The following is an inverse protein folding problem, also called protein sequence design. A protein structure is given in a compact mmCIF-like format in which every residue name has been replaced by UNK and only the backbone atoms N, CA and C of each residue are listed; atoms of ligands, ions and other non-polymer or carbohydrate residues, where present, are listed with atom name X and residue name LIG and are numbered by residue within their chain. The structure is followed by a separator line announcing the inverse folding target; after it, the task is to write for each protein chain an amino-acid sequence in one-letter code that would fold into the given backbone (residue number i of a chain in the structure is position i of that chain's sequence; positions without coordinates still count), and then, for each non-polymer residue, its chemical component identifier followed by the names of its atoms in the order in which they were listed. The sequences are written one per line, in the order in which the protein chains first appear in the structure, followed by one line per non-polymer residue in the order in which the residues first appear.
data_IF_771843874622
#
_entry.id   IF_771843874622
#
_cell.length_a   1.000
_cell.length_b   1.000
_cell.length_c   1.000
_cell.angle_alpha   90.00
_cell.angle_beta   90.00
_cell.angle_gamma   90.00
#
_symmetry.space_group_name_H-M   'P 1'
#
loop_
_entity.id
_entity.type
_entity.pdbx_description
1 polymer ?
#
# COMPACT_ATOMS: atom_id res chain seq x y z
N UNK A 1 -13.13 30.52 27.25
CA UNK A 1 -13.73 30.59 28.47
C UNK A 1 -14.14 29.13 29.23
N UNK A 2 -14.27 28.53 29.86
CA UNK A 2 -14.20 27.46 30.43
C UNK A 2 -15.42 27.38 30.90
N UNK A 3 -16.35 26.66 29.73
CA UNK A 3 -18.03 26.42 29.92
C UNK A 3 -18.29 25.16 31.60
N UNK A 4 -18.42 25.36 32.55
CA UNK A 4 -18.62 24.48 33.53
C UNK A 4 -20.04 23.88 33.50
N UNK A 5 -20.81 23.22 33.45
CA UNK A 5 -21.92 22.57 33.72
C UNK A 5 -22.15 21.93 35.18
N UNK A 6 -22.21 22.96 36.33
CA UNK A 6 -22.77 22.26 37.40
C UNK A 6 -23.89 21.53 37.26
N UNK A 7 -23.89 20.11 38.04
CA UNK A 7 -25.55 19.39 38.48
C UNK A 7 -25.31 19.46 39.99
N UNK A 8 -26.15 20.50 40.31
CA UNK A 8 -26.38 20.31 42.02
C UNK A 8 -27.35 19.11 42.43
N UNK A 9 -26.91 17.81 42.79
CA UNK A 9 -27.61 17.40 43.67
C UNK A 9 -26.85 17.60 45.47
N UNK A 10 -27.80 17.92 46.09
CA UNK A 10 -27.92 18.27 47.54
C UNK A 10 -27.87 16.80 48.49
N UNK A 11 -27.14 17.23 49.36
CA UNK A 11 -27.42 16.49 50.47
C UNK A 11 -26.92 15.27 51.27
N UNK A 12 -25.51 15.48 52.15
CA UNK A 12 -25.44 14.62 53.28
C UNK A 12 -23.95 14.01 53.12
N UNK A 13 -23.18 14.23 53.94
CA UNK A 13 -21.68 13.77 54.17
C UNK A 13 -21.02 13.31 53.41
N UNK A 14 -19.94 13.66 54.13
CA UNK A 14 -18.18 13.68 53.71
C UNK A 14 -17.64 12.48 53.03
N UNK A 15 -17.85 12.74 51.36
CA UNK A 15 -16.61 12.12 50.65
C UNK A 15 -16.09 12.98 49.59
N UNK A 16 -15.12 13.00 49.48
CA UNK A 16 -14.09 13.78 47.98
C UNK A 16 -14.98 13.03 47.40
N UNK A 17 -15.59 13.77 46.16
CA UNK A 17 -15.71 13.39 44.68
C UNK A 17 -14.48 13.38 44.35
N UNK A 18 -13.72 12.19 43.84
CA UNK A 18 -12.76 12.40 42.96
C UNK A 18 -14.12 12.82 41.31
N UNK A 19 -13.64 13.93 41.02
CA UNK A 19 -14.07 13.90 39.80
C UNK A 19 -12.77 13.13 38.37
N UNK A 20 -13.77 12.38 38.32
CA UNK A 20 -12.69 11.45 36.96
C UNK A 20 -12.47 12.29 35.90
N UNK A 21 -11.46 12.99 35.55
CA UNK A 21 -11.84 13.92 34.39
C UNK A 21 -11.40 13.03 33.45
N UNK A 22 -13.02 12.81 32.68
CA UNK A 22 -12.87 12.04 31.50
C UNK A 22 -11.88 12.43 30.65
N UNK A 23 -10.69 11.72 30.23
CA UNK A 23 -10.03 12.06 29.01
C UNK A 23 -10.76 12.34 27.84
N UNK A 24 -10.52 13.52 27.03
CA UNK A 24 -11.12 14.11 25.94
C UNK A 24 -10.60 12.58 24.94
N UNK A 25 -11.39 12.17 24.19
CA UNK A 25 -10.87 11.42 23.05
C UNK A 25 -9.52 12.11 22.33
N UNK A 26 -9.15 11.28 22.12
CA UNK A 26 -7.87 11.85 20.70
C UNK A 26 -7.76 11.10 19.45
N UNK A 27 -7.68 11.65 18.45
CA UNK A 27 -7.31 10.46 17.06
C UNK A 27 -5.85 11.16 16.58
N UNK A 28 -5.38 10.32 16.52
CA UNK A 28 -3.85 10.61 15.69
C UNK A 28 -4.14 10.05 14.32
N UNK A 29 -3.53 10.76 13.08
CA UNK A 29 -4.28 10.50 11.60
C UNK A 29 -2.57 10.29 10.93
N UNK A 30 -2.21 9.71 10.53
CA UNK A 30 -1.19 9.16 9.18
C UNK A 30 -0.84 8.70 8.40
N UNK A 31 0.04 8.34 7.16
CA UNK A 31 -0.28 7.72 6.43
C UNK A 31 1.18 7.31 6.76
N UNK A 32 1.39 6.12 5.74
CA UNK A 32 2.24 5.37 5.13
C UNK A 32 2.61 5.33 3.65
N UNK A 33 3.70 5.89 2.97
CA UNK A 33 3.94 5.18 1.99
C UNK A 33 4.62 3.42 1.39
N UNK A 34 4.37 2.70 0.71
CA UNK A 34 5.31 2.31 0.13
C UNK A 34 5.39 2.20 -1.61
N UNK A 35 6.64 1.97 -2.26
CA UNK A 35 6.67 1.74 -3.44
C UNK A 35 7.06 0.42 -4.01
N UNK A 36 6.73 0.31 -5.37
CA UNK A 36 7.08 -1.31 -5.99
C UNK A 36 7.20 -0.73 -7.57
N UNK A 37 8.40 -0.48 -7.84
CA UNK A 37 8.39 0.17 -9.26
C UNK A 37 7.56 1.20 -9.57
N UNK A 38 6.81 1.31 -10.57
CA UNK A 38 6.23 2.27 -10.75
C UNK A 38 4.91 3.09 -10.08
N UNK A 39 4.51 2.25 -9.25
CA UNK A 39 3.45 2.53 -8.16
C UNK A 39 3.97 2.81 -7.20
N UNK A 40 2.96 4.16 -6.15
CA UNK A 40 3.31 4.04 -4.71
C UNK A 40 1.94 3.87 -4.45
N UNK A 41 2.23 3.21 -3.39
CA UNK A 41 0.90 3.23 -2.42
C UNK A 41 0.93 4.16 -1.20
N UNK A 42 -0.11 4.82 -0.73
CA UNK A 42 -0.12 5.52 0.12
C UNK A 42 -1.54 4.86 1.29
N UNK A 43 -1.12 4.59 2.52
CA UNK A 43 -2.50 3.98 3.18
C UNK A 43 -2.36 4.92 4.45
N UNK A 44 -3.62 5.62 4.63
CA UNK A 44 -3.89 6.44 5.73
C UNK A 44 -4.57 5.64 6.79
N UNK A 45 -4.16 5.90 7.79
CA UNK A 45 -4.48 5.39 9.15
C UNK A 45 -4.43 6.24 10.43
N UNK A 46 -5.49 5.32 11.30
CA UNK A 46 -6.03 6.74 12.59
C UNK A 46 -6.13 5.68 13.62
N UNK A 47 -5.33 6.52 14.53
CA UNK A 47 -5.54 5.45 15.94
C UNK A 47 -6.60 6.16 16.46
N UNK A 48 -7.39 5.48 17.26
CA UNK A 48 -8.54 6.21 17.77
C UNK A 48 -8.42 5.64 19.44
N UNK A 49 -8.56 6.72 20.44
CA UNK A 49 -7.94 6.22 21.49
C UNK A 49 -9.47 7.05 22.14
N UNK A 50 -9.59 6.43 23.23
CA UNK A 50 -10.97 6.59 24.68
C UNK A 50 -12.40 7.10 23.78
N UNK A 51 -12.69 7.58 22.74
CA UNK A 51 -13.51 7.96 22.30
C UNK A 51 -13.99 7.25 20.83
N UNK A 52 -15.08 6.41 20.52
CA UNK A 52 -15.35 5.57 19.03
C UNK A 52 -15.60 7.28 18.26
N UNK A 53 -14.75 7.05 16.65
CA UNK A 53 -14.89 7.57 16.04
C UNK A 53 -15.97 6.96 15.16
N UNK A 54 -17.28 7.60 14.69
CA UNK A 54 -18.15 7.50 13.48
C UNK A 54 -18.12 7.95 12.29
N UNK A 55 -16.80 9.06 12.06
CA UNK A 55 -16.67 9.59 10.75
C UNK A 55 -15.35 10.07 10.62
N UNK A 56 -15.21 10.53 9.55
CA UNK A 56 -13.51 11.05 9.19
C UNK A 56 -13.61 11.71 8.44
N UNK A 57 -12.37 12.62 7.67
CA UNK A 57 -12.31 13.22 6.26
C UNK A 57 -10.85 13.70 6.36
N UNK A 58 -10.49 13.16 5.34
CA UNK A 58 -8.95 13.76 5.20
C UNK A 58 -8.66 13.77 3.73
N UNK A 59 -7.99 14.88 3.31
CA UNK A 59 -7.12 15.56 2.19
C UNK A 59 -5.73 15.11 1.93
N UNK A 60 -5.06 14.04 1.36
CA UNK A 60 -4.10 13.69 0.51
C UNK A 60 -3.67 14.45 -0.23
N UNK A 61 -2.72 15.10 -0.32
CA UNK A 61 -1.97 16.07 -1.31
C UNK A 61 -0.57 15.51 -1.87
N UNK A 62 -0.51 16.26 -2.98
CA UNK A 62 0.61 15.28 -3.98
C UNK A 62 1.07 16.15 -5.10
N UNK A 63 2.01 15.87 -5.26
CA UNK A 63 2.47 16.55 -6.64
C UNK A 63 1.75 16.26 -7.84
N UNK A 64 1.10 17.08 -8.74
CA UNK A 64 0.18 16.40 -10.08
C UNK A 64 1.04 16.28 -11.08
N UNK A 65 2.40 17.28 -10.93
CA UNK A 65 3.18 17.35 -12.00
C UNK A 65 4.03 15.79 -11.95
N UNK A 66 4.32 15.44 -11.24
CA UNK A 66 4.92 13.97 -10.81
C UNK A 66 4.48 12.85 -10.65
N UNK A 67 3.22 12.68 -10.06
CA UNK A 67 2.34 11.36 -9.75
C UNK A 67 0.97 11.78 -10.48
N UNK A 68 0.52 10.55 -10.60
CA UNK A 68 -1.28 10.77 -11.47
C UNK A 68 -1.82 9.75 -10.34
N UNK A 69 -3.02 9.56 -10.14
CA UNK A 69 -4.23 8.58 -9.24
C UNK A 69 -4.23 7.46 -10.22
N UNK A 70 -3.82 5.69 -9.81
CA UNK A 70 -4.55 5.23 -10.17
C UNK A 70 -5.71 4.58 -9.83
N UNK A 71 -5.78 4.32 -8.27
CA UNK A 71 -7.02 3.79 -7.67
C UNK A 71 -6.97 5.12 -6.15
N UNK A 72 -8.32 4.87 -5.85
CA UNK A 72 -8.28 5.26 -4.33
C UNK A 72 -9.76 4.36 -4.41
N UNK A 73 -9.30 4.33 -2.76
CA UNK A 73 -10.80 3.15 -1.86
C UNK A 73 -10.13 3.56 -0.67
N UNK A 74 -11.97 3.79 0.06
CA UNK A 74 -12.00 3.42 1.23
C UNK A 74 -11.98 2.32 1.92
N UNK A 75 -11.62 2.26 3.19
CA UNK A 75 -11.67 1.21 3.82
C UNK A 75 -13.18 0.46 4.42
N UNK A 76 -13.80 0.09 3.17
CA UNK A 76 -15.50 -0.26 3.53
C UNK A 76 -16.12 -1.52 4.27
N UNK A 77 -14.70 -2.13 4.70
CA UNK A 77 -15.23 -3.18 5.89
C UNK A 77 -15.00 -2.37 7.24
N UNK A 78 -14.37 -1.38 7.13
CA UNK A 78 -14.50 -0.81 8.45
C UNK A 78 -15.51 0.65 8.62
N UNK A 79 -15.57 1.26 7.61
CA UNK A 79 -16.15 3.03 7.26
C UNK A 79 -17.13 2.63 6.03
N UNK A 80 -18.42 1.50 6.91
CA UNK A 80 -19.27 1.50 5.42
C UNK A 80 -20.13 2.57 5.42
N UNK A 81 -21.06 2.91 4.73
CA UNK A 81 -21.76 3.79 4.44
C UNK A 81 -23.31 2.93 5.22
N UNK A 82 -24.28 3.79 6.15
CA UNK A 82 -25.76 3.12 6.58
C UNK A 82 -26.51 2.82 5.32
N UNK A 83 -27.45 1.92 5.77
CA UNK A 83 -28.30 1.53 4.85
C UNK A 83 -29.04 2.35 4.50
N UNK A 84 -29.71 2.29 3.42
CA UNK A 84 -30.61 2.97 2.28
C UNK A 84 -31.64 3.79 3.88
N UNK A 85 -31.87 5.32 3.57
CA UNK A 85 -32.35 6.44 3.74
C UNK A 85 -31.60 7.73 4.67
N UNK A 86 -30.55 7.27 4.72
CA UNK A 86 -29.35 8.01 5.29
C UNK A 86 -29.26 9.66 4.63
N UNK A 87 -29.25 10.36 4.58
CA UNK A 87 -29.11 11.43 3.56
C UNK A 87 -27.30 12.28 3.19
N UNK A 88 -26.64 11.16 3.86
CA UNK A 88 -24.94 11.27 3.61
C UNK A 88 -24.31 10.10 2.90
N UNK A 89 -24.04 10.45 1.60
CA UNK A 89 -23.22 9.42 0.90
C UNK A 89 -21.59 9.96 0.98
N UNK A 90 -21.12 9.13 1.74
CA UNK A 90 -19.84 9.03 1.58
C UNK A 90 -19.41 8.33 0.18
N UNK A 91 -19.58 8.87 -0.40
CA UNK A 91 -19.11 8.74 -1.64
C UNK A 91 -17.58 7.83 -1.98
N UNK A 92 -16.90 7.22 -2.74
CA UNK A 92 -15.69 6.88 -3.28
C UNK A 92 -14.72 8.32 -2.99
N UNK A 93 -13.49 7.95 -2.72
CA UNK A 93 -12.78 9.12 -2.58
C UNK A 93 -12.78 9.96 -3.61
N UNK A 94 -12.77 10.96 -3.81
CA UNK A 94 -12.77 12.35 -4.20
C UNK A 94 -11.55 12.92 -4.89
N UNK A 95 -11.21 12.62 -6.31
CA UNK A 95 -9.95 12.42 -6.99
C UNK A 95 -10.33 13.44 -7.90
N UNK A 96 -11.28 14.55 -8.06
CA UNK A 96 -11.65 15.55 -9.59
C UNK A 96 -10.84 16.76 -9.17
N UNK A 97 -10.21 16.86 -8.31
CA UNK A 97 -9.10 18.22 -7.64
C UNK A 97 -7.81 17.46 -7.93
N UNK A 98 -6.84 17.62 -9.21
CA UNK A 98 -5.60 17.94 -9.42
C UNK A 98 -4.74 17.91 -8.03
N UNK A 99 -3.97 17.04 -7.38
CA UNK A 99 -3.08 17.38 -6.71
C UNK A 99 -3.30 17.02 -5.01
N UNK A 100 -4.95 16.37 -5.04
CA UNK A 100 -5.55 16.22 -4.10
C UNK A 100 -6.52 14.93 -4.14
N UNK A 101 -6.61 14.01 -3.20
CA UNK A 101 -7.80 13.20 -2.57
C UNK A 101 -8.04 13.29 -1.55
N UNK A 102 -9.23 13.22 -1.87
CA UNK A 102 -10.26 13.66 -0.60
C UNK A 102 -10.93 12.31 -0.11
N UNK A 103 -10.71 11.55 1.09
CA UNK A 103 -10.88 10.60 1.41
C UNK A 103 -12.17 10.68 2.72
N UNK A 104 -13.58 10.43 2.65
CA UNK A 104 -14.58 10.49 3.72
C UNK A 104 -15.23 9.16 4.12
N UNK A 105 -15.40 9.03 5.23
CA UNK A 105 -15.95 7.61 5.92
C UNK A 105 -17.09 7.87 6.98
N UNK A 106 -17.69 7.22 7.21
CA UNK A 106 -18.20 6.70 8.33
C UNK A 106 -18.93 5.50 8.47
N UNK A 107 -19.49 5.46 10.02
CA UNK A 107 -19.98 4.14 10.15
C UNK A 107 -21.15 4.33 10.88
N UNK A 108 -22.22 4.91 10.31
CA UNK A 108 -23.64 4.67 10.81
C UNK A 108 -24.21 3.68 10.43
N UNK A 109 -24.56 3.13 11.38
CA UNK A 109 -25.64 1.28 11.58
C UNK A 109 -26.93 1.62 11.79
N UNK A 110 -27.94 1.66 10.92
CA UNK A 110 -29.63 2.02 10.79
C UNK A 110 -29.76 1.25 12.58
N UNK A 111 -29.12 -0.02 12.87
CA UNK A 111 -29.87 -0.54 13.72
C UNK A 111 -29.03 -0.18 14.95
N UNK A 112 -28.02 0.12 15.17
CA UNK A 112 -26.87 0.71 16.10
C UNK A 112 -26.17 1.71 16.01
N UNK A 113 -26.83 2.99 15.67
CA UNK A 113 -26.08 3.99 15.66
C UNK A 113 -24.70 4.73 16.45
N UNK A 114 -24.72 4.09 17.55
CA UNK A 114 -23.41 4.94 18.59
C UNK A 114 -22.29 3.52 18.53
N UNK A 115 -22.41 2.44 17.31
CA UNK A 115 -21.22 1.75 17.67
C UNK A 115 -20.18 2.66 16.92
N UNK A 116 -19.34 3.45 17.38
CA UNK A 116 -18.24 4.28 16.62
C UNK A 116 -16.81 2.74 16.45
N UNK A 117 -15.16 2.99 16.03
CA UNK A 117 -14.54 2.40 15.79
C UNK A 117 -13.18 2.83 16.84
N UNK A 118 -12.68 2.15 17.79
CA UNK A 118 -11.41 2.61 18.37
C UNK A 118 -10.43 1.49 17.83
N UNK A 119 -9.24 1.39 17.99
CA UNK A 119 -7.91 1.03 18.04
C UNK A 119 -6.83 1.68 17.53
N UNK A 120 -5.85 1.31 17.24
CA UNK A 120 -4.42 1.35 16.77
C UNK A 120 -4.24 1.28 15.22
N UNK A 121 -3.54 2.08 14.06
CA UNK A 121 -3.72 1.41 12.60
C UNK A 121 -4.78 0.89 12.19
N UNK A 122 -5.66 1.74 12.46
CA UNK A 122 -7.56 1.69 11.85
C UNK A 122 -7.20 2.10 10.58
N UNK A 123 -7.53 1.38 9.38
CA UNK A 123 -7.04 1.51 8.14
C UNK A 123 -8.24 2.77 7.61
N UNK A 124 -8.02 4.11 7.46
CA UNK A 124 -9.00 4.77 6.48
C UNK A 124 -9.54 4.60 5.08
N UNK A 125 -8.72 4.56 4.14
CA UNK A 125 -8.00 4.36 3.54
C UNK A 125 -6.58 4.16 2.53
N UNK A 126 -6.44 3.71 0.90
CA UNK A 126 -5.84 3.52 0.33
C UNK A 126 -5.78 4.23 -0.62
N UNK A 127 -4.37 5.07 -1.61
CA UNK A 127 -4.76 5.66 -2.82
C UNK A 127 -3.03 4.99 -3.13
N UNK A 128 -3.82 4.64 -4.54
CA UNK A 128 -2.46 3.86 -5.19
C UNK A 128 -1.85 5.48 -6.77
N UNK A 129 -0.47 5.59 -7.21
CA UNK A 129 -0.58 6.55 -7.46
C UNK A 129 0.42 6.09 -8.69
N UNK A 130 0.56 6.49 -10.15
CA UNK A 130 1.44 5.88 -10.86
C UNK A 130 2.50 7.13 -11.33
N UNK A 131 3.73 7.22 -11.63
CA UNK A 131 4.94 7.56 -11.78
C UNK A 131 5.01 8.90 -13.04
N UNK A 132 4.91 9.77 -13.34
CA UNK A 132 4.90 11.00 -14.39
C UNK A 132 6.74 11.71 -14.47
N UNK A 133 7.49 11.53 -13.06
CA UNK A 133 8.37 11.81 -13.56
C UNK A 133 9.57 10.57 -12.60
N UNK A 134 10.96 11.20 -12.72
CA UNK A 134 11.68 10.22 -11.42
C UNK A 134 11.74 11.31 -10.21
N UNK A 135 11.33 12.44 -10.14
CA UNK A 135 10.93 13.20 -8.74
C UNK A 135 11.15 12.10 -7.29
N UNK A 136 11.90 12.77 -6.32
CA UNK A 136 10.98 11.87 -4.75
C UNK A 136 9.74 12.70 -5.02
N UNK A 137 8.53 11.81 -4.29
CA UNK A 137 7.46 12.13 -4.29
C UNK A 137 7.41 12.84 -2.77
N UNK A 138 6.31 13.88 -2.69
CA UNK A 138 6.33 14.07 -1.05
C UNK A 138 4.61 14.11 -0.99
N UNK A 139 4.41 13.60 0.27
CA UNK A 139 2.84 13.52 0.30
C UNK A 139 2.68 14.68 1.70
N UNK A 140 1.44 15.21 1.87
CA UNK A 140 1.06 15.58 3.40
C UNK A 140 -0.63 15.52 3.37
N UNK A 141 -0.86 15.33 4.64
CA UNK A 141 -2.18 14.82 5.21
C UNK A 141 -3.01 16.03 5.61
N UNK A 142 -3.51 16.98 5.49
CA UNK A 142 -4.76 17.64 6.30
C UNK A 142 -6.08 17.36 6.48
N UNK A 143 -7.04 17.54 7.47
CA UNK A 143 -8.35 17.40 7.56
C UNK A 143 -8.70 17.85 6.79
N UNK A 144 -10.48 16.83 6.06
CA UNK A 144 -11.15 17.33 4.88
C UNK A 144 -12.32 17.43 6.11
N UNK A 145 -12.43 19.27 6.00
CA UNK A 145 -14.00 19.95 6.56
C UNK A 145 -14.94 19.52 5.12
N UNK A 146 -16.01 18.83 5.03
CA UNK A 146 -17.05 18.66 4.55
C UNK A 146 -17.57 19.96 4.63
N UNK A 147 -18.96 20.90 3.63
CA UNK A 147 -19.42 21.94 4.38
C UNK A 147 -19.92 22.02 5.39
N UNK A 148 -20.71 20.43 5.71
CA UNK A 148 -21.63 20.99 6.49
C UNK A 148 -21.77 19.41 7.20
N UNK A 149 -20.69 18.85 7.64
CA UNK A 149 -19.96 18.22 8.44
C UNK A 149 -18.86 18.16 9.46
N UNK A 150 -18.78 18.05 10.32
CA UNK A 150 -18.13 17.69 11.64
C UNK A 150 -17.50 16.42 11.07
N UNK A 151 -16.11 15.74 10.83
CA UNK A 151 -15.69 15.06 9.52
C UNK A 151 -15.02 13.91 10.59
N UNK A 152 -14.50 14.30 12.12
CA UNK A 152 -14.17 13.63 13.34
C UNK A 152 -15.29 13.53 14.74
N UNK A 153 -16.18 12.79 14.08
CA UNK A 153 -17.81 12.75 15.14
C UNK A 153 -17.35 11.54 15.88
N UNK A 154 -17.11 11.61 17.18
CA UNK A 154 -17.08 10.47 18.09
C UNK A 154 -19.04 9.86 18.35
N UNK A 155 -18.93 8.67 19.07
CA UNK A 155 -19.81 7.92 19.35
C UNK A 155 -20.42 9.12 20.46
N UNK A 156 -19.79 9.99 21.54
CA UNK A 156 -20.49 11.14 22.25
C UNK A 156 -20.80 12.19 21.38
N UNK A 157 -20.54 12.72 20.38
CA UNK A 157 -20.98 13.71 19.69
C UNK A 157 -19.92 14.61 19.71
N UNK A 158 -18.72 14.46 20.13
CA UNK A 158 -18.00 15.35 20.43
C UNK A 158 -17.07 15.33 18.88
N UNK A 159 -16.69 16.80 18.62
CA UNK A 159 -16.44 16.99 17.04
C UNK A 159 -14.55 17.19 17.60
N UNK A 160 -13.54 16.01 17.46
CA UNK A 160 -12.65 16.80 17.16
C UNK A 160 -11.22 17.56 16.51
N UNK A 161 -12.07 17.51 14.94
CA UNK A 161 -11.25 18.18 14.55
C UNK A 161 -11.63 19.73 14.50
N UNK A 162 -12.72 20.22 15.69
CA UNK A 162 -13.21 21.85 15.10
C UNK A 162 -12.42 22.20 16.97
N UNK A 163 -12.02 22.22 17.39
CA UNK A 163 -10.96 22.87 18.46
C UNK A 163 -11.64 22.27 20.11
N UNK A 164 -12.54 21.15 20.24
CA UNK A 164 -12.93 21.03 21.66
C UNK A 164 -12.29 19.56 21.73
N UNK A 165 -11.67 19.01 20.70
CA UNK A 165 -10.99 17.80 21.05
C UNK A 165 -9.45 17.85 20.21
N UNK A 166 -8.97 16.75 20.77
CA UNK A 166 -7.25 16.87 19.68
C UNK A 166 -7.32 15.52 18.51
N UNK A 167 -7.75 15.98 17.46
CA UNK A 167 -6.99 15.44 16.33
C UNK A 167 -5.96 16.14 15.99
N UNK A 168 -4.54 14.99 15.67
CA UNK A 168 -3.39 15.30 15.11
C UNK A 168 -3.40 15.03 13.89
N UNK A 169 -2.48 15.53 12.94
CA UNK A 169 -2.49 15.22 11.91
C UNK A 169 -1.29 14.91 11.34
N UNK A 170 -0.22 13.90 10.97
CA UNK A 170 1.35 13.86 10.43
C UNK A 170 1.18 13.71 9.40
N UNK A 171 2.16 13.99 8.87
CA UNK A 171 2.69 14.03 6.99
C UNK A 171 3.02 12.03 7.01
N UNK A 172 2.97 12.10 5.37
CA UNK A 172 2.89 10.61 5.39
C UNK A 172 4.13 10.50 5.18
N UNK A 173 4.90 9.00 6.09
CA UNK A 173 6.10 8.66 6.19
C UNK A 173 6.03 7.92 5.11
N UNK A 174 8.19 8.16 4.41
CA UNK A 174 8.50 7.48 3.20
C UNK A 174 8.44 5.44 4.01
N UNK A 175 8.11 4.63 2.60
CA UNK A 175 8.69 3.85 2.71
C UNK A 175 10.16 3.70 3.53
N UNK A 176 10.14 2.89 4.72
CA UNK A 176 11.41 2.40 5.19
C UNK A 176 12.20 1.60 4.86
N UNK A 177 12.14 0.97 3.80
CA UNK A 177 13.16 -0.04 2.80
C UNK A 177 13.49 0.86 1.64
N UNK A 178 12.57 1.76 1.51
CA UNK A 178 12.98 2.46 0.46
C UNK A 178 12.71 4.19 0.48
N UNK A 179 13.49 4.90 1.29
CA UNK A 179 13.09 6.24 2.00
C UNK A 179 13.15 7.00 0.69
N UNK A 180 13.28 6.70 -0.45
CA UNK A 180 13.41 7.90 -1.82
C UNK A 180 12.43 7.48 -2.30
N UNK A 181 11.37 6.41 -1.94
CA UNK A 181 10.11 5.85 -3.12
C UNK A 181 11.12 5.80 -4.48
N UNK A 182 12.17 5.20 -4.92
CA UNK A 182 12.23 4.89 -6.33
C UNK A 182 12.16 3.77 -7.05
N UNK A 183 11.21 2.46 -6.00
CA UNK A 183 10.54 1.39 -6.44
C UNK A 183 11.75 0.40 -6.22
N UNK A 184 12.74 0.48 -5.48
CA UNK A 184 13.96 -0.32 -5.27
C UNK A 184 14.46 -0.18 -3.84
N UNK A 185 14.47 -1.53 -3.02
CA UNK A 185 15.01 -1.23 -1.40
C UNK A 185 16.43 -0.26 -1.18
N UNK A 186 16.55 0.54 -0.35
CA UNK A 186 17.42 1.28 0.01
C UNK A 186 19.02 0.19 -0.23
N UNK A 187 18.68 -0.70 0.86
CA UNK A 187 19.98 -1.77 0.80
C UNK A 187 20.41 -2.14 -0.40
N UNK A 188 19.55 -2.42 -1.37
CA UNK A 188 19.99 -2.90 -2.25
C UNK A 188 20.82 -1.74 -3.48
N UNK A 189 20.33 -0.78 -3.73
CA UNK A 189 20.83 0.68 -4.35
C UNK A 189 22.38 0.85 -3.76
N UNK A 190 22.28 0.65 -2.06
CA UNK A 190 23.74 0.71 -1.37
C UNK A 190 24.56 -0.57 -1.75
N UNK A 191 24.02 -1.33 -2.08
CA UNK A 191 24.57 -2.72 -2.30
C UNK A 191 25.64 -2.50 -3.99
N UNK A 192 24.85 -2.04 -4.87
CA UNK A 192 25.29 -2.42 -6.26
C UNK A 192 25.94 -1.07 -6.56
N UNK A 193 25.42 0.40 -6.20
CA UNK A 193 25.66 1.65 -6.75
C UNK A 193 26.36 2.97 -5.41
N UNK A 194 26.58 2.07 -3.89
CA UNK A 194 26.74 2.73 -3.22
C UNK A 194 25.99 4.16 -2.50
N UNK A 195 25.13 4.47 -3.14
CA UNK A 195 24.04 5.73 -2.50
C UNK A 195 22.61 5.17 -2.84
N UNK A 196 21.63 5.97 -2.01
CA UNK A 196 20.19 6.11 -2.30
C UNK A 196 19.82 6.90 -3.42
N UNK A 197 18.48 6.72 -4.00
CA UNK A 197 17.85 7.79 -4.63
C UNK A 197 18.58 8.13 -5.92
N UNK A 198 20.08 7.43 -6.36
CA UNK A 198 20.74 8.20 -7.55
C UNK A 198 20.42 7.42 -9.18
N UNK A 199 19.30 6.19 -8.28
CA UNK A 199 19.52 5.24 -9.50
C UNK A 199 17.55 5.12 -9.55
N UNK A 200 17.01 4.46 -10.78
CA UNK A 200 15.40 4.33 -10.62
C UNK A 200 15.17 3.03 -11.19
N UNK A 201 13.72 2.03 -10.44
CA UNK A 201 13.53 0.71 -10.90
C UNK A 201 13.83 1.07 -12.23
N UNK A 202 13.22 1.45 -13.36
CA UNK A 202 13.88 1.85 -14.73
C UNK A 202 14.78 1.64 -15.55
N UNK A 203 15.85 2.09 -14.97
CA UNK A 203 16.83 2.23 -15.34
C UNK A 203 17.92 0.82 -15.72
N UNK A 204 18.56 0.57 -16.69
CA UNK A 204 19.41 -0.55 -17.05
C UNK A 204 20.78 -0.09 -17.37
N UNK A 205 21.16 0.18 -15.93
CA UNK A 205 23.30 0.47 -16.17
C UNK A 205 23.65 -0.30 -17.01
N UNK A 206 23.88 -1.56 -16.93
CA UNK A 206 24.60 -2.44 -18.14
C UNK A 206 24.02 -2.44 -19.70
N UNK A 207 23.21 -2.05 -19.62
CA UNK A 207 22.90 -2.39 -20.67
C UNK A 207 22.63 -3.67 -21.40
N UNK A 208 21.78 -4.44 -20.70
CA UNK A 208 21.89 -6.20 -20.50
C UNK A 208 20.03 -6.54 -21.07
N UNK A 209 19.43 -5.19 -21.30
CA UNK A 209 18.18 -5.05 -21.72
C UNK A 209 17.07 -5.31 -20.29
N UNK A 210 17.52 -5.76 -19.05
CA UNK A 210 16.74 -6.19 -17.57
C UNK A 210 16.93 -4.45 -16.44
N UNK A 211 15.98 -4.13 -16.42
CA UNK A 211 16.18 -2.94 -15.66
C UNK A 211 16.56 -3.53 -14.76
N UNK A 212 16.74 -2.57 -13.67
CA UNK A 212 17.06 -2.61 -12.20
C UNK A 212 15.57 -3.22 -11.51
N UNK A 213 14.55 -2.89 -11.71
CA UNK A 213 13.50 -3.81 -10.81
C UNK A 213 13.50 -5.54 -11.01
N UNK A 214 13.71 -5.25 -12.65
CA UNK A 214 13.84 -7.07 -13.15
C UNK A 214 14.76 -7.76 -12.46
N UNK A 215 15.86 -7.05 -12.44
CA UNK A 215 17.16 -7.62 -11.69
C UNK A 215 16.93 -7.54 -10.28
N UNK A 216 16.53 -6.78 -9.19
CA UNK A 216 16.22 -7.13 -7.86
C UNK A 216 15.40 -8.19 -7.53
N UNK A 217 14.03 -8.32 -8.61
CA UNK A 217 13.48 -9.26 -8.17
C UNK A 217 14.40 -10.68 -8.91
N UNK A 218 14.87 -10.94 -9.99
CA UNK A 218 15.78 -11.95 -10.18
C UNK A 218 16.72 -12.37 -9.25
N UNK A 219 17.02 -11.37 -8.55
CA UNK A 219 18.70 -11.59 -7.44
C UNK A 219 19.45 -11.74 -8.49
N UNK A 220 19.64 -10.82 -9.64
CA UNK A 220 20.56 -10.60 -10.38
C UNK A 220 21.04 -9.71 -10.47
N UNK A 221 22.55 -9.00 -10.72
CA UNK A 221 23.52 -7.98 -10.42
C UNK A 221 23.67 -6.61 -11.66
N UNK A 222 23.08 -5.40 -11.10
CA UNK A 222 22.52 -4.49 -12.27
C UNK A 222 23.70 -4.22 -12.83
N UNK A 223 25.10 -4.24 -12.48
CA UNK A 223 26.27 -3.93 -13.12
C UNK A 223 26.76 -4.57 -13.95
N UNK A 224 26.55 -5.53 -14.40
CA UNK A 224 27.13 -6.77 -14.71
C UNK A 224 26.06 -7.39 -15.41
N UNK A 225 26.25 -7.05 -16.76
CA UNK A 225 25.41 -7.75 -18.06
C UNK A 225 25.56 -8.99 -18.61
N UNK A 226 26.15 -10.09 -18.16
CA UNK A 226 26.28 -11.50 -18.04
C UNK A 226 25.29 -11.83 -17.30
N UNK A 227 24.75 -10.92 -15.59
CA UNK A 227 23.88 -11.51 -14.76
C UNK A 227 22.61 -11.10 -15.11
N UNK A 228 22.08 -11.91 -15.71
CA UNK A 228 20.26 -11.85 -15.76
C UNK A 228 19.79 -12.84 -15.51
N UNK A 229 18.55 -13.18 -15.72
CA UNK A 229 17.56 -14.16 -15.53
C UNK A 229 17.41 -14.58 -17.03
N UNK A 230 17.60 -15.71 -17.14
CA UNK A 230 17.68 -15.92 -18.78
C UNK A 230 17.53 -17.36 -19.33
N UNK A 231 16.74 -18.12 -19.71
CA UNK A 231 16.68 -19.16 -20.74
C UNK A 231 18.02 -19.75 -21.43
N UNK A 232 19.18 -20.25 -20.59
CA UNK A 232 20.31 -21.37 -21.45
C UNK A 232 19.75 -22.30 -22.65
N UNK A 233 19.01 -23.02 -22.54
CA UNK A 233 19.07 -23.83 -23.78
C UNK A 233 17.69 -25.03 -22.98
N UNK A 234 16.94 -25.12 -24.60
CA UNK A 234 15.89 -26.51 -24.52
C UNK A 234 16.47 -27.81 -25.08
N UNK A 235 16.68 -28.62 -24.83
CA UNK A 235 17.29 -30.29 -25.36
C UNK A 235 15.75 -31.15 -25.13
N UNK A 236 15.63 -31.91 -26.64
CA UNK A 236 14.27 -33.16 -26.44
C UNK A 236 15.32 -33.99 -26.48
N UNK A 237 14.84 -35.29 -25.51
CA UNK A 237 15.12 -36.52 -25.63
C UNK A 237 13.73 -38.06 -25.77
N UNK A 238 12.95 -38.06 -26.58
CA UNK A 238 11.73 -38.87 -26.53
C UNK A 238 11.05 -37.79 -26.32
N UNK A 239 10.25 -38.07 -25.25
CA UNK A 239 9.17 -37.41 -24.44
C UNK A 239 9.63 -36.31 -23.46
N UNK A 240 11.08 -36.32 -23.25
CA UNK A 240 11.60 -35.54 -22.07
C UNK A 240 12.06 -34.21 -22.98
N UNK A 241 11.73 -33.08 -22.28
CA UNK A 241 12.59 -31.91 -22.42
C UNK A 241 13.19 -31.01 -21.59
N UNK A 242 14.58 -31.62 -21.81
CA UNK A 242 15.57 -30.69 -20.83
C UNK A 242 15.67 -29.32 -20.79
N UNK A 243 15.03 -28.29 -20.15
CA UNK A 243 14.54 -26.84 -19.80
C UNK A 243 15.93 -26.26 -19.31
N UNK A 244 16.95 -25.43 -19.46
CA UNK A 244 17.93 -25.17 -18.51
C UNK A 244 17.75 -23.36 -18.00
N UNK A 245 18.21 -22.96 -17.55
CA UNK A 245 18.00 -21.90 -17.48
C UNK A 245 19.09 -20.81 -16.49
N UNK A 246 19.64 -19.47 -16.01
CA UNK A 246 20.81 -18.92 -15.56
C UNK A 246 20.05 -17.89 -14.50
N UNK A 247 20.31 -17.45 -13.71
CA UNK A 247 19.53 -16.71 -12.74
C UNK A 247 19.98 -16.18 -11.21
N UNK A 248 19.89 -15.95 -10.39
CA UNK A 248 20.42 -15.44 -8.83
C UNK A 248 19.77 -16.06 -7.90
N UNK A 249 20.50 -16.08 -6.94
CA UNK A 249 20.30 -17.16 -6.24
C UNK A 249 19.30 -17.17 -5.10
N UNK A 250 19.00 -16.34 -4.82
CA UNK A 250 17.80 -15.68 -3.48
C UNK A 250 16.24 -14.73 -4.27
N UNK A 251 16.59 -15.61 -5.36
CA UNK A 251 14.85 -15.06 -5.95
C UNK A 251 14.18 -16.50 -6.29
N UNK A 252 12.93 -16.58 -5.79
CA UNK A 252 11.49 -18.09 -6.55
C UNK A 252 11.75 -17.67 -7.60
N UNK A 253 12.37 -18.88 -8.54
CA UNK A 253 12.28 -18.88 -9.71
C UNK A 253 11.19 -19.69 -10.63
N UNK A 254 10.45 -19.60 -10.95
CA UNK A 254 9.30 -20.11 -11.98
C UNK A 254 9.57 -20.74 -13.40
N UNK A 255 9.66 -21.96 -13.44
CA UNK A 255 9.74 -22.15 -14.84
C UNK A 255 7.82 -22.56 -15.65
N UNK A 256 7.62 -21.66 -16.50
CA UNK A 256 6.47 -22.09 -17.02
C UNK A 256 6.00 -22.85 -18.93
N UNK A 257 5.55 -23.25 -18.89
CA UNK A 257 5.02 -23.96 -20.37
C UNK A 257 3.45 -23.20 -21.04
N UNK A 258 3.85 -23.56 -22.43
CA UNK A 258 2.58 -23.28 -22.78
C UNK A 258 2.49 -23.99 -24.39
N UNK A 259 1.47 -24.57 -24.62
CA UNK A 259 1.58 -25.41 -25.86
C UNK A 259 1.28 -24.71 -27.45
N UNK A 260 1.20 -23.15 -27.12
CA UNK A 260 0.64 -22.22 -27.99
C UNK A 260 1.31 -20.46 -27.78
N UNK A 261 1.46 -19.63 -28.63
CA UNK A 261 1.97 -18.78 -28.38
C UNK A 261 1.13 -17.99 -29.23
N UNK A 262 0.33 -16.52 -28.65
CA UNK A 262 -0.55 -15.61 -29.20
C UNK A 262 -1.05 -14.98 -28.26
N UNK A 263 -2.20 -14.17 -28.23
CA UNK A 263 -3.22 -13.06 -27.95
C UNK A 263 -3.78 -13.92 -26.49
N UNK A 264 -4.13 -15.25 -26.34
CA UNK A 264 -4.80 -15.91 -25.34
C UNK A 264 -3.56 -17.21 -25.27
N UNK A 265 -2.37 -17.00 -24.61
CA UNK A 265 -1.58 -17.78 -24.47
C UNK A 265 -1.65 -18.04 -23.24
N UNK A 266 -2.10 -19.43 -22.47
CA UNK A 266 -1.90 -20.06 -21.62
C UNK A 266 -0.93 -20.24 -21.04
N UNK A 267 0.03 -19.88 -19.61
CA UNK A 267 1.14 -20.19 -19.44
C UNK A 267 0.96 -21.11 -17.74
N UNK A 268 1.62 -22.04 -17.82
CA UNK A 268 1.31 -23.01 -16.60
C UNK A 268 2.37 -23.16 -16.10
N UNK A 269 2.81 -23.01 -14.88
CA UNK A 269 3.75 -23.31 -13.92
C UNK A 269 3.89 -25.13 -13.53
N UNK A 270 5.03 -25.17 -14.18
CA UNK A 270 5.85 -26.92 -13.74
C UNK A 270 6.87 -26.94 -13.14
N UNK A 271 7.59 -25.95 -12.35
CA UNK A 271 8.22 -26.18 -11.63
C UNK A 271 8.64 -24.75 -10.91
N UNK A 272 8.96 -24.91 -9.82
CA UNK A 272 8.88 -23.61 -8.97
C UNK A 272 10.25 -24.10 -8.09
N UNK A 273 11.48 -23.14 -8.35
CA UNK A 273 12.74 -23.40 -7.78
C UNK A 273 13.07 -22.53 -6.50
N UNK A 274 12.87 -22.79 -5.28
CA UNK A 274 12.98 -22.08 -4.15
C UNK A 274 14.25 -21.69 -4.11
N UNK A 275 14.48 -20.06 -3.04
CA UNK A 275 15.83 -20.12 -3.02
C UNK A 275 16.26 -20.86 -1.64
N UNK A 276 17.39 -20.83 -1.41
CA UNK A 276 18.79 -20.95 -2.54
C UNK A 276 18.76 -21.43 -3.58
N UNK A 277 18.60 -20.87 -4.90
CA UNK A 277 19.00 -21.41 -6.26
C UNK A 277 20.20 -21.66 -6.29
N UNK A 278 20.32 -22.22 -7.38
CA UNK A 278 21.40 -22.08 -8.41
C UNK A 278 21.72 -21.83 -9.64
N UNK A 279 22.57 -21.04 -9.72
CA UNK A 279 22.72 -19.77 -10.65
C UNK A 279 22.54 -20.21 -12.23
N UNK A 280 23.35 -21.92 -12.31
CA UNK A 280 22.40 -22.69 -13.00
C UNK A 280 21.90 -23.39 -13.19
N UNK A 281 20.42 -24.04 -13.40
CA UNK A 281 19.40 -24.75 -13.22
C UNK A 281 19.03 -25.16 -14.19
N UNK A 282 18.36 -26.48 -13.87
CA UNK A 282 17.70 -27.05 -14.88
C UNK A 282 16.65 -28.15 -14.45
N UNK A 283 15.64 -28.30 -15.54
CA UNK A 283 14.12 -29.45 -14.87
C UNK A 283 14.42 -30.31 -15.96
N UNK A 284 13.56 -30.86 -16.03
CA UNK A 284 13.22 -32.36 -17.08
C UNK A 284 11.37 -32.14 -17.13
N UNK A 285 11.05 -31.78 -18.20
CA UNK A 285 9.33 -31.63 -18.23
C UNK A 285 9.61 -32.71 -19.53
N UNK A 286 8.12 -33.76 -18.82
CA UNK A 286 7.95 -35.23 -19.70
C UNK A 286 6.81 -34.54 -20.61
N UNK A 287 6.57 -34.29 -21.48
CA UNK A 287 5.54 -33.97 -22.68
C UNK A 287 4.50 -34.99 -22.75
N UNK A 288 5.06 -36.28 -23.07
CA UNK A 288 3.96 -37.58 -23.65
C UNK A 288 3.32 -37.37 -24.62
N UNK A 289 4.47 -37.67 -25.96
CA UNK A 289 4.27 -37.18 -26.64
C UNK A 289 4.96 -36.28 -27.92
N UNK A 290 4.81 -35.78 -29.29
CA UNK A 290 5.31 -35.19 -30.09
C UNK A 290 4.83 -33.62 -30.37
N UNK A 291 4.27 -33.34 -29.31
CA UNK A 291 3.67 -31.72 -28.52
C UNK A 291 4.95 -30.89 -28.85
N UNK A 292 4.74 -29.59 -29.46
CA UNK A 292 5.05 -28.09 -29.43
C UNK A 292 5.46 -27.61 -27.65
N UNK A 293 6.08 -26.93 -27.40
CA UNK A 293 6.05 -26.67 -26.39
C UNK A 293 7.10 -25.25 -26.28
N UNK A 294 6.74 -24.82 -25.65
CA UNK A 294 7.28 -23.21 -25.20
C UNK A 294 7.38 -23.03 -23.63
N UNK A 295 8.82 -22.48 -23.12
CA UNK A 295 8.87 -22.35 -21.79
C UNK A 295 9.52 -20.83 -21.96
N UNK A 296 9.36 -20.33 -20.43
CA UNK A 296 10.13 -19.21 -19.60
C UNK A 296 10.39 -19.53 -18.11
N UNK A 297 10.60 -18.49 -17.92
CA UNK A 297 11.34 -18.62 -16.65
C UNK A 297 10.68 -16.78 -16.10
N UNK A 298 10.02 -17.29 -15.02
CA UNK A 298 10.44 -15.85 -14.55
C UNK A 298 10.70 -15.76 -12.81
N UNK A 299 10.83 -14.75 -11.74
CA UNK A 299 11.53 -14.38 -10.78
C UNK A 299 10.56 -13.51 -10.04
N UNK A 300 10.94 -13.87 -8.62
CA UNK A 300 10.27 -13.10 -7.58
C UNK A 300 11.14 -12.69 -6.47
N UNK A 301 11.22 -11.90 -5.45
CA UNK A 301 11.49 -12.31 -4.18
C UNK A 301 10.52 -12.16 -3.35
#
# INVERSE_FOLDING_TARGET
MKNWKSVFLGGISGGALLMQQQSEGAVTVYGEATSTGPTINVNVYADIVNDALMSFGVNLSYSPTDLYVLSARKNTNVWYMAASGVQYDYADPDTSVAGQVRILGGRLDGSNPLQGVTGTNVLLGTVSFGRLTHNTPTFSLALAHATDFANFVTTNGNVLDSGSGSATLTAVSPDPNDTKLVGIPDWWQLQYFGSIGTIWWSDDPDGDGFNNLQEYEADTNPTNRASFLGMSGASRSGANVTVSWHGGVQATQVLQRSFSLGSSTLWVNIFTNLPPTLINASYVDVLGGSQSAYYRVMAHR
#
